data_IF_968720986628
#
_entry.id   IF_968720986628
#
_cell.length_a   1.000
_cell.length_b   1.000
_cell.length_c   1.000
_cell.angle_alpha   90.00
_cell.angle_beta   90.00
_cell.angle_gamma   90.00
#
_symmetry.space_group_name_H-M   'P 1'
#
loop_
_entity.id
_entity.type
_entity.pdbx_description
1 polymer ?
#
# COMPACT_ATOMS: atom_id res chain seq x y z
N UNK A 1 -26.58 -8.75 -5.02
CA UNK A 1 -25.05 -8.61 -5.82
C UNK A 1 -24.49 -9.02 -4.32
N UNK A 2 -23.45 -8.90 -3.97
CA UNK A 2 -22.89 -9.34 -2.51
C UNK A 2 -21.79 -8.01 -2.73
N UNK A 3 -21.73 -7.35 -1.69
CA UNK A 3 -20.85 -5.53 -1.67
C UNK A 3 -19.21 -6.43 -1.43
N UNK A 4 -18.52 -5.88 -2.17
CA UNK A 4 -16.90 -5.69 -1.88
C UNK A 4 -16.04 -4.91 -1.39
N UNK A 5 -15.22 -5.61 -0.20
CA UNK A 5 -14.50 -4.32 0.07
C UNK A 5 -13.14 -4.81 -0.15
N UNK A 6 -12.19 -3.53 -0.66
CA UNK A 6 -11.28 -2.96 -0.99
C UNK A 6 -9.94 -2.43 0.46
N UNK A 7 -9.05 -3.14 0.59
CA UNK A 7 -8.56 -2.42 1.74
C UNK A 7 -7.39 -1.79 0.68
N UNK A 8 -6.80 -0.71 1.35
CA UNK A 8 -5.87 0.02 0.49
C UNK A 8 -4.29 -0.20 1.48
N UNK A 9 -4.20 -1.65 1.95
CA UNK A 9 -2.91 -1.50 2.88
C UNK A 9 -2.92 -2.02 3.95
N UNK A 10 -1.57 -2.46 4.48
CA UNK A 10 -1.64 -1.97 6.40
C UNK A 10 -2.80 -2.36 6.88
N UNK A 11 -3.03 -3.61 6.29
CA UNK A 11 -4.25 -4.46 7.25
C UNK A 11 -3.60 -5.96 9.29
N UNK A 12 -2.16 -5.31 9.19
CA UNK A 12 -1.62 -5.37 10.72
C UNK A 12 -0.88 -4.26 11.36
N UNK A 13 -0.83 -4.24 12.20
CA UNK A 13 0.48 -3.59 13.40
C UNK A 13 -0.18 -2.50 13.82
N UNK A 14 0.21 -1.78 14.94
CA UNK A 14 -0.75 -0.63 15.15
C UNK A 14 -2.22 -0.74 15.71
N UNK A 15 -3.20 -1.16 15.04
CA UNK A 15 -3.89 -1.23 15.86
C UNK A 15 -3.97 -2.87 17.17
N UNK A 16 -5.13 -3.06 17.90
CA UNK A 16 -5.37 -4.17 18.64
C UNK A 16 -5.67 -6.04 18.03
N UNK A 17 -6.42 -5.86 17.21
CA UNK A 17 -7.16 -6.56 16.87
C UNK A 17 -6.40 -6.78 15.68
N UNK A 18 -5.06 -6.93 14.92
CA UNK A 18 -4.71 -7.51 13.73
C UNK A 18 -5.39 -9.23 13.28
N UNK A 19 -4.70 -9.82 13.79
CA UNK A 19 -5.27 -11.32 13.52
C UNK A 19 -6.55 -11.39 13.49
N UNK A 20 -7.62 -10.32 14.15
CA UNK A 20 -8.91 -10.47 13.62
C UNK A 20 -9.59 -9.92 12.09
N UNK A 21 -8.50 -9.37 11.75
CA UNK A 21 -8.58 -8.43 10.60
C UNK A 21 -8.35 -9.55 9.36
N UNK A 22 -7.10 -10.11 9.49
CA UNK A 22 -6.93 -11.07 8.55
C UNK A 22 -7.47 -12.35 8.90
N UNK A 23 -8.11 -12.80 9.89
CA UNK A 23 -9.10 -13.85 9.49
C UNK A 23 -10.56 -13.34 8.93
N UNK A 24 -10.57 -12.11 9.61
CA UNK A 24 -11.92 -11.84 8.42
C UNK A 24 -12.00 -11.58 6.97
N UNK A 25 -10.46 -10.99 6.29
CA UNK A 25 -10.28 -10.69 5.28
C UNK A 25 -10.11 -12.33 4.69
N UNK A 26 -9.71 -13.23 5.23
CA UNK A 26 -9.64 -14.80 4.70
C UNK A 26 -10.66 -15.61 4.62
N UNK A 27 -11.62 -15.36 5.97
CA UNK A 27 -13.20 -16.24 5.98
C UNK A 27 -13.99 -15.62 4.39
N UNK A 28 -13.61 -14.06 4.32
CA UNK A 28 -14.39 -13.44 3.13
C UNK A 28 -13.43 -13.39 1.45
N UNK A 29 -12.14 -13.39 1.75
CA UNK A 29 -11.18 -13.74 0.87
C UNK A 29 -12.11 -13.72 -0.88
N UNK A 30 -13.71 -14.45 -0.83
CA UNK A 30 -14.19 -13.88 -2.13
C UNK A 30 -15.18 -12.60 -2.46
N UNK A 31 -15.43 -11.72 -1.15
CA UNK A 31 -16.29 -10.20 -1.55
C UNK A 31 -14.74 -9.46 -0.94
N UNK A 32 -13.65 -9.59 -0.16
CA UNK A 32 -12.24 -8.56 0.30
C UNK A 32 -11.41 -9.24 -0.48
N UNK A 33 -10.69 -8.03 -1.19
CA UNK A 33 -9.37 -7.95 -1.62
C UNK A 33 -8.83 -6.71 -1.20
N UNK A 34 -7.17 -6.59 -1.30
CA UNK A 34 -6.17 -6.25 -0.36
C UNK A 34 -5.36 -5.56 -1.25
N UNK A 35 -4.45 -4.32 -0.74
CA UNK A 35 -3.06 -4.66 -2.13
C UNK A 35 -2.51 -4.56 -0.10
N UNK A 36 -0.68 -5.04 -0.70
CA UNK A 36 0.01 -4.65 0.47
C UNK A 36 0.63 -3.25 0.73
N UNK A 37 0.55 -3.01 1.92
CA UNK A 37 1.50 -2.29 2.76
C UNK A 37 2.56 -2.58 2.81
N UNK A 38 3.42 -1.45 3.77
CA UNK A 38 4.43 -1.98 4.26
C UNK A 38 4.39 -2.59 5.66
N UNK A 39 3.50 -2.61 6.35
CA UNK A 39 3.38 -3.17 7.46
C UNK A 39 3.09 -4.60 7.25
N UNK A 40 2.30 -4.96 5.97
CA UNK A 40 2.09 -6.62 5.67
C UNK A 40 3.41 -7.17 5.11
N UNK A 41 3.87 -6.07 4.44
CA UNK A 41 5.54 -6.77 4.15
C UNK A 41 6.20 -7.01 5.44
N UNK A 42 6.19 -6.01 6.33
CA UNK A 42 7.10 -6.02 7.75
C UNK A 42 6.76 -7.65 8.75
N UNK A 43 5.24 -8.06 8.47
CA UNK A 43 4.83 -9.06 8.96
C UNK A 43 5.16 -10.74 8.01
N UNK A 44 5.11 -10.23 6.94
CA UNK A 44 6.03 -10.93 5.42
C UNK A 44 6.98 -11.61 6.08
N UNK A 45 7.83 -10.66 6.02
CA UNK A 45 9.56 -10.31 6.29
C UNK A 45 9.50 -11.53 7.68
N UNK A 46 8.95 -11.15 9.17
CA UNK A 46 8.82 -11.57 10.07
C UNK A 46 8.61 -13.72 10.14
N UNK A 47 8.02 -13.60 9.23
CA UNK A 47 7.44 -15.16 9.05
C UNK A 47 8.27 -15.94 8.16
N UNK A 48 8.54 -15.25 7.26
CA UNK A 48 9.64 -16.23 5.83
C UNK A 48 10.93 -15.97 7.00
N UNK A 49 11.39 -15.33 7.98
CA UNK A 49 12.70 -15.39 8.85
C UNK A 49 12.70 -15.89 10.10
N UNK A 50 11.55 -16.71 10.58
CA UNK A 50 10.80 -16.83 11.99
C UNK A 50 11.20 -15.94 12.84
N UNK A 51 10.96 -14.78 12.60
CA UNK A 51 11.81 -13.73 13.92
C UNK A 51 10.29 -13.13 14.50
N UNK A 52 11.20 -12.73 15.83
CA UNK A 52 9.82 -13.05 17.00
C UNK A 52 9.24 -11.36 16.71
N UNK A 53 8.43 -11.21 17.36
CA UNK A 53 7.79 -9.59 17.04
C UNK A 53 6.90 -9.91 18.42
N UNK A 54 7.01 -8.30 19.67
CA UNK A 54 5.99 -8.29 20.69
C UNK A 54 4.55 -8.08 19.94
N UNK A 55 4.58 -6.71 19.22
CA UNK A 55 3.37 -6.43 18.69
C UNK A 55 2.75 -7.50 18.15
N UNK A 56 3.19 -8.46 17.10
CA UNK A 56 2.61 -9.01 15.95
C UNK A 56 3.01 -10.36 16.53
N UNK A 57 2.72 -10.73 17.63
CA UNK A 57 3.32 -11.61 18.93
C UNK A 57 1.80 -13.39 18.33
N UNK A 58 0.59 -12.67 18.82
CA UNK A 58 -0.83 -13.26 18.30
C UNK A 58 -0.98 -13.93 16.83
N UNK A 59 -0.74 -12.76 15.67
CA UNK A 59 -0.42 -13.58 14.20
C UNK A 59 1.11 -15.04 14.07
N UNK A 60 1.70 -14.38 15.16
CA UNK A 60 2.54 -15.60 14.73
C UNK A 60 2.88 -16.22 15.46
N UNK A 61 2.34 -16.75 16.14
CA UNK A 61 2.00 -18.10 17.11
C UNK A 61 0.03 -18.56 16.66
N UNK A 62 -0.69 -17.79 16.29
CA UNK A 62 -1.55 -18.44 15.32
C UNK A 62 -1.99 -20.12 14.57
N UNK A 63 -2.76 -20.65 15.42
CA UNK A 63 -2.89 -22.05 14.56
C UNK A 63 -3.40 -21.82 12.90
N UNK A 64 -3.34 -20.72 12.39
CA UNK A 64 -3.44 -20.91 10.89
C UNK A 64 -2.57 -19.55 10.22
N UNK A 65 -1.24 -19.71 10.85
CA UNK A 65 -0.15 -18.98 10.54
C UNK A 65 0.25 -19.21 8.82
N UNK A 66 0.29 -20.05 8.25
CA UNK A 66 0.11 -20.62 7.08
C UNK A 66 -0.78 -20.15 6.32
N UNK A 67 -1.95 -20.44 6.78
CA UNK A 67 -2.90 -19.95 5.56
C UNK A 67 -2.95 -18.17 5.66
N UNK A 68 -2.62 -17.72 6.34
CA UNK A 68 -2.61 -16.03 6.71
C UNK A 68 -1.00 -15.90 5.82
N UNK A 69 -0.06 -16.27 5.85
CA UNK A 69 1.25 -16.29 4.89
C UNK A 69 0.69 -16.43 3.86
N UNK A 70 0.38 -17.01 3.16
CA UNK A 70 -0.41 -17.82 1.86
C UNK A 70 -1.11 -16.87 0.93
N UNK A 71 -1.83 -16.38 1.74
CA UNK A 71 -3.17 -15.21 1.81
C UNK A 71 -2.45 -13.97 1.42
N UNK A 72 -1.78 -13.58 1.95
CA UNK A 72 -0.69 -12.02 1.85
C UNK A 72 0.62 -12.29 0.86
N UNK A 73 0.60 -13.25 0.48
CA UNK A 73 2.05 -13.35 -0.26
C UNK A 73 1.00 -13.45 -1.66
N UNK A 74 -0.22 -13.46 -1.70
CA UNK A 74 -1.30 -13.73 -2.96
C UNK A 74 -1.49 -12.59 -3.29
N UNK A 75 -1.14 -11.65 -2.17
CA UNK A 75 -2.21 -10.06 -2.28
C UNK A 75 -0.91 -9.28 -3.10
N UNK A 76 -1.54 -8.23 -4.47
CA UNK A 76 -0.96 -7.17 -5.16
C UNK A 76 -0.25 -5.90 -4.52
N UNK A 77 0.65 -5.17 -4.86
CA UNK A 77 0.61 -3.86 -4.98
C UNK A 77 -0.14 -2.69 -5.45
N UNK A 78 -0.75 -3.47 -6.63
CA UNK A 78 -1.73 -2.23 -7.37
C UNK A 78 -3.06 -3.45 -7.77
N UNK A 79 -3.95 -2.63 -7.37
CA UNK A 79 -5.59 -2.95 -8.21
C UNK A 79 -5.92 -1.98 -9.19
N UNK A 80 -6.65 -2.63 -9.95
CA UNK A 80 -7.29 -1.65 -10.79
C UNK A 80 -8.77 -2.55 -11.12
N UNK A 81 -9.29 -1.52 -10.14
CA UNK A 81 -11.16 -1.38 -10.15
C UNK A 81 -11.89 -0.29 -11.15
N UNK A 82 -13.00 -1.14 -12.02
CA UNK A 82 -13.84 -0.69 -12.88
C UNK A 82 -15.08 -0.80 -12.48
N UNK A 83 -15.86 0.86 -12.12
CA UNK A 83 -16.89 0.92 -11.73
C UNK A 83 -17.56 1.97 -13.19
N UNK A 84 -18.62 1.49 -13.79
CA UNK A 84 -19.18 2.19 -14.84
C UNK A 84 -17.88 2.58 -15.64
N UNK A 85 -17.81 3.72 -16.20
CA UNK A 85 -16.51 4.36 -17.00
C UNK A 85 -15.36 4.50 -16.02
N UNK A 86 -15.33 5.11 -14.96
CA UNK A 86 -14.43 5.34 -14.07
C UNK A 86 -13.63 3.79 -13.64
N UNK A 87 -11.90 4.65 -13.39
CA UNK A 87 -11.41 3.87 -13.16
C UNK A 87 -10.58 4.37 -12.02
N UNK A 88 -10.17 2.66 -11.13
CA UNK A 88 -9.69 3.16 -9.66
C UNK A 88 -8.65 2.39 -9.58
N UNK A 89 -7.17 3.05 -9.51
CA UNK A 89 -6.15 2.27 -9.61
C UNK A 89 -5.81 2.63 -7.69
N UNK A 90 -6.23 1.35 -7.09
CA UNK A 90 -5.45 1.38 -5.45
C UNK A 90 -4.36 0.82 -5.19
N UNK A 91 -3.41 1.57 -4.64
CA UNK A 91 -1.95 1.26 -4.12
C UNK A 91 -1.83 1.37 -2.54
N UNK A 92 -0.80 1.07 -1.85
CA UNK A 92 -0.73 1.59 -0.32
C UNK A 92 -0.36 2.63 -0.33
N UNK A 93 0.82 3.17 -0.51
CA UNK A 93 1.12 4.81 -0.82
C UNK A 93 1.31 5.69 -1.79
N UNK A 94 0.60 5.19 -3.16
CA UNK A 94 0.35 5.75 -4.48
C UNK A 94 1.68 5.39 -5.50
N UNK A 95 0.92 5.66 -6.66
CA UNK A 95 1.62 5.74 -7.69
C UNK A 95 2.87 6.93 -8.40
N UNK A 96 3.87 6.75 -8.64
CA UNK A 96 4.86 7.60 -9.07
C UNK A 96 4.44 8.30 -10.50
N UNK A 97 4.70 9.65 -10.90
CA UNK A 97 4.58 9.90 -11.83
C UNK A 97 5.51 9.46 -13.06
N UNK A 98 6.67 8.78 -12.52
CA UNK A 98 7.28 8.15 -13.52
C UNK A 98 6.90 6.72 -14.18
N UNK A 99 5.96 6.14 -13.65
CA UNK A 99 4.99 5.14 -14.21
C UNK A 99 3.65 5.39 -15.03
N UNK A 100 3.38 5.10 -16.34
CA UNK A 100 2.20 4.88 -16.38
C UNK A 100 1.51 3.39 -15.99
N UNK A 101 0.44 3.44 -16.12
CA UNK A 101 -0.29 2.66 -15.19
C UNK A 101 -0.27 0.87 -15.97
N UNK A 102 0.11 1.20 -17.29
CA UNK A 102 0.97 -0.40 -17.60
C UNK A 102 2.30 -0.74 -16.96
N UNK A 103 3.25 -0.21 -17.03
CA UNK A 103 4.20 -0.08 -16.24
C UNK A 103 4.19 -0.26 -14.49
N UNK A 104 3.09 0.61 -13.92
CA UNK A 104 3.15 0.25 -12.69
C UNK A 104 2.28 -1.15 -12.22
N UNK A 105 1.76 -1.85 -13.55
CA UNK A 105 1.05 -3.17 -13.15
C UNK A 105 2.15 -3.74 -13.83
N UNK A 106 3.06 -3.92 -14.51
CA UNK A 106 3.91 -4.85 -14.69
C UNK A 106 5.13 -5.06 -13.84
N UNK A 107 5.38 -3.87 -12.83
CA UNK A 107 6.46 -3.94 -11.77
C UNK A 107 5.26 -4.27 -10.32
N UNK A 108 4.32 -4.20 -10.14
CA UNK A 108 3.27 -5.04 -9.07
C UNK A 108 3.37 -6.52 -9.31
N UNK A 109 3.31 -7.20 -10.94
CA UNK A 109 3.31 -8.24 -11.01
C UNK A 109 4.87 -8.70 -10.69
N UNK A 110 6.14 -8.15 -11.09
CA UNK A 110 7.34 -8.41 -10.78
C UNK A 110 7.56 -8.94 -9.93
N UNK A 111 6.95 -8.21 -8.38
CA UNK A 111 7.07 -7.93 -6.89
C UNK A 111 6.23 -9.20 -6.88
N UNK A 112 4.42 -9.63 -7.36
CA UNK A 112 4.29 -10.79 -6.89
C UNK A 112 5.26 -12.31 -7.17
N UNK A 113 5.62 -11.85 -8.41
CA UNK A 113 6.49 -13.08 -8.77
C UNK A 113 7.79 -12.96 -8.24
N UNK A 114 8.23 -12.55 -7.50
CA UNK A 114 9.57 -12.47 -6.59
C UNK A 114 9.39 -13.18 -4.97
N UNK A 115 7.97 -12.81 -4.67
CA UNK A 115 7.71 -13.31 -3.66
C UNK A 115 7.30 -14.81 -3.71
N UNK A 116 6.74 -15.03 -5.06
CA UNK A 116 6.37 -16.20 -5.20
C UNK A 116 7.57 -17.25 -5.28
N UNK A 117 8.80 -16.87 -6.03
CA UNK A 117 9.69 -18.05 -6.59
C UNK A 117 11.10 -16.90 -5.64
N UNK A 118 11.23 -16.19 -4.50
CA UNK A 118 12.37 -15.74 -3.45
C UNK A 118 12.18 -14.93 -2.57
N UNK A 119 11.16 -15.22 -1.78
CA UNK A 119 10.33 -14.43 -0.83
C UNK A 119 11.97 -14.57 0.12
N UNK A 120 12.39 -15.67 0.57
CA UNK A 120 13.64 -15.23 1.64
C UNK A 120 14.26 -14.28 1.35
N UNK A 121 15.16 -14.17 0.34
CA UNK A 121 16.08 -13.20 -0.27
C UNK A 121 15.47 -11.49 -0.49
N UNK A 122 13.79 -11.66 -1.09
CA UNK A 122 13.48 -10.62 -1.34
C UNK A 122 13.29 -9.55 -0.01
N UNK A 123 12.48 -10.59 1.01
CA UNK A 123 12.13 -9.72 2.30
C UNK A 123 13.65 -9.39 2.88
N UNK A 124 14.62 -9.99 2.85
CA UNK A 124 15.80 -9.76 3.36
C UNK A 124 16.20 -8.90 2.97
N UNK A 125 16.50 -8.08 1.53
CA UNK A 125 17.02 -7.24 1.04
C UNK A 125 15.88 -6.12 0.69
N UNK A 126 14.90 -5.77 0.94
CA UNK A 126 14.05 -5.14 0.51
C UNK A 126 13.94 -3.53 1.43
N UNK A 127 14.79 -3.91 2.68
CA UNK A 127 14.84 -2.72 3.47
C UNK A 127 15.98 -1.49 2.72
N UNK A 128 15.76 -0.75 3.22
CA UNK A 128 16.30 0.39 3.05
C UNK A 128 16.34 1.60 2.12
N UNK A 129 16.60 2.55 2.21
CA UNK A 129 16.22 4.06 1.51
C UNK A 129 17.10 4.26 0.07
N UNK A 130 17.99 3.32 -0.38
CA UNK A 130 18.70 3.54 -1.37
C UNK A 130 18.48 2.22 -2.19
N UNK A 131 18.16 2.24 -3.54
CA UNK A 131 18.27 3.51 -4.68
C UNK A 131 16.88 4.46 -4.12
N UNK A 132 17.32 5.31 -4.26
CA UNK A 132 15.92 6.53 -4.01
C UNK A 132 15.18 6.99 -5.15
N UNK A 133 15.68 6.99 -6.38
CA UNK A 133 15.35 7.03 -8.11
C UNK A 133 15.20 6.03 -8.91
N UNK A 134 13.94 6.20 -9.67
CA UNK A 134 13.78 4.90 -10.66
C UNK A 134 14.95 4.97 -11.35
N UNK A 135 15.65 4.05 -11.99
CA UNK A 135 16.21 3.66 -13.02
C UNK A 135 15.77 2.30 -13.99
N UNK A 136 15.27 2.03 -15.00
CA UNK A 136 14.72 0.77 -15.62
C UNK A 136 16.04 -0.20 -15.95
N UNK A 137 16.83 0.43 -15.69
CA UNK A 137 18.17 -0.73 -15.38
C UNK A 137 18.58 -0.99 -14.56
N UNK A 138 18.01 -0.79 -13.28
CA UNK A 138 18.45 -1.18 -11.73
C UNK A 138 17.75 -3.11 -11.92
N UNK A 139 18.63 -3.67 -10.88
CA UNK A 139 18.98 -4.81 -10.88
C UNK A 139 18.56 -5.65 -9.93
N UNK A 140 17.87 -6.66 -9.68
CA UNK A 140 17.41 -7.35 -8.53
C UNK A 140 16.77 -6.98 -7.27
N UNK A 141 17.24 -6.79 -5.88
CA UNK A 141 16.70 -6.58 -5.13
C UNK A 141 16.86 -5.13 -5.10
N UNK A 142 17.99 -4.31 -5.55
CA UNK A 142 17.78 -2.60 -5.66
C UNK A 142 16.64 -2.30 -6.53
N UNK A 143 16.48 -2.65 -7.63
CA UNK A 143 15.57 -2.87 -7.80
C UNK A 143 13.59 -2.79 -7.57
N UNK A 144 13.85 -3.62 -6.66
CA UNK A 144 12.38 -5.17 -6.17
C UNK A 144 12.46 -3.64 -4.96
N UNK A 145 13.60 -3.60 -3.98
CA UNK A 145 13.22 -2.40 -2.85
C UNK A 145 13.04 -1.22 -3.38
N UNK A 146 12.97 -0.38 -4.41
CA UNK A 146 12.59 1.16 -5.17
C UNK A 146 11.32 0.66 -5.24
N UNK A 147 11.04 -1.09 -5.91
CA UNK A 147 9.37 -0.96 -6.34
C UNK A 147 8.66 -0.67 -5.24
N UNK A 148 8.63 -1.49 -4.04
CA UNK A 148 8.46 -1.55 -3.00
C UNK A 148 8.09 -0.01 -2.18
N UNK A 149 9.27 0.10 -2.22
CA UNK A 149 9.29 1.43 -1.62
C UNK A 149 8.24 3.02 -2.48
N UNK A 150 8.15 2.78 -3.27
CA UNK A 150 7.45 3.59 -4.43
C UNK A 150 5.59 3.37 -3.95
N UNK A 151 5.22 2.11 -3.76
CA UNK A 151 4.25 1.96 -3.63
C UNK A 151 4.01 2.04 -2.32
N UNK A 152 4.48 1.30 -1.49
CA UNK A 152 4.30 1.59 0.11
C UNK A 152 4.87 2.27 1.28
N UNK A 153 5.72 2.94 0.56
CA UNK A 153 6.81 4.08 1.63
C UNK A 153 6.59 5.48 0.57
N UNK A 154 6.27 6.04 0.22
CA UNK A 154 6.02 6.79 -0.70
C UNK A 154 5.26 8.48 -0.39
N UNK A 155 5.83 9.64 0.11
CA UNK A 155 5.33 10.59 0.66
C UNK A 155 5.70 11.66 0.21
N UNK A 156 6.67 11.78 -0.16
CA UNK A 156 7.69 13.13 -0.83
C UNK A 156 8.58 12.36 -1.92
N UNK A 157 8.51 13.09 -3.11
CA UNK A 157 9.57 13.27 -4.51
C UNK A 157 10.05 14.59 -4.68
N UNK A 158 11.36 14.47 -5.32
CA UNK A 158 11.61 15.48 -6.32
C UNK A 158 10.99 16.06 -7.52
N UNK A 159 11.81 16.68 -8.17
CA UNK A 159 11.59 17.18 -9.62
C UNK A 159 11.47 15.96 -10.64
N UNK A 160 12.80 15.21 -9.81
CA UNK A 160 13.45 13.62 -10.69
C UNK A 160 12.33 12.67 -10.32
N UNK A 161 11.37 12.84 -9.83
CA UNK A 161 10.95 11.65 -8.60
C UNK A 161 12.05 10.67 -7.62
N UNK A 162 12.62 11.09 -7.59
CA UNK A 162 13.73 10.67 -6.44
C UNK A 162 12.95 10.71 -5.22
N UNK A 163 12.69 9.51 -4.46
CA UNK A 163 11.95 9.65 -2.50
C UNK A 163 12.61 9.85 -2.01
N UNK A 164 11.59 10.43 -0.89
CA UNK A 164 12.20 10.96 0.16
C UNK A 164 11.75 10.76 1.50
N UNK A 165 11.86 9.20 2.06
CA UNK A 165 11.36 8.53 2.97
C UNK A 165 11.52 8.25 4.24
N UNK A 166 12.42 9.51 4.91
CA UNK A 166 12.46 9.72 6.10
C UNK A 166 11.46 10.63 6.77
N UNK A 167 11.10 11.40 6.06
CA UNK A 167 10.10 12.25 6.19
C UNK A 167 8.59 12.44 6.50
N UNK A 168 7.87 11.85 7.50
CA UNK A 168 6.73 11.73 7.95
C UNK A 168 5.06 12.74 7.98
N UNK A 169 5.92 13.92 8.49
CA UNK A 169 4.62 15.06 8.27
C UNK A 169 4.36 15.79 7.06
N UNK A 170 3.53 16.44 7.09
CA UNK A 170 3.03 17.52 5.94
C UNK A 170 4.43 18.82 5.39
N UNK A 171 5.36 18.63 6.46
CA UNK A 171 6.38 19.75 5.86
C UNK A 171 6.83 19.22 4.85
N UNK A 172 7.33 19.10 3.22
CA UNK A 172 8.37 18.94 2.43
C UNK A 172 9.69 19.40 2.64
N UNK A 173 10.79 18.76 3.05
CA UNK A 173 12.04 19.41 2.51
C UNK A 173 12.33 20.01 1.50
N UNK A 174 13.10 21.25 1.74
CA UNK A 174 13.82 21.75 0.00
C UNK A 174 13.80 20.72 -1.48
N UNK A 175 13.04 21.45 -2.30
CA UNK A 175 13.13 20.60 -3.56
C UNK A 175 12.32 19.40 -3.05
N UNK A 176 11.43 19.23 -2.34
CA UNK A 176 10.65 18.03 -2.39
C UNK A 176 8.58 17.94 -2.55
N UNK A 177 7.87 17.40 -3.14
CA UNK A 177 6.89 18.17 -3.06
C UNK A 177 6.37 16.43 -2.72
N UNK A 178 5.15 16.66 -1.92
CA UNK A 178 3.87 15.47 -2.44
C UNK A 178 3.95 14.89 -3.31
N UNK A 179 3.98 13.63 -3.43
CA UNK A 179 4.23 12.77 -4.72
C UNK A 179 2.77 12.84 -5.62
N UNK A 180 1.73 12.73 -5.56
CA UNK A 180 0.95 13.46 -5.67
C UNK A 180 0.24 14.63 -6.72
N UNK A 181 0.87 15.76 -6.22
CA UNK A 181 1.19 17.07 -7.34
C UNK A 181 1.78 16.45 -8.58
N UNK A 182 2.75 15.92 -8.78
CA UNK A 182 3.20 15.65 -9.89
C UNK A 182 2.22 14.35 -11.42
N UNK A 183 1.69 13.38 -10.30
CA UNK A 183 1.53 12.49 -10.76
C UNK A 183 -0.44 12.74 -11.05
N UNK A 184 -0.48 13.77 -10.51
CA UNK A 184 -2.39 14.00 -11.12
C UNK A 184 -2.01 14.25 -12.53
N UNK A 185 -1.25 14.80 -13.03
CA UNK A 185 -0.79 15.05 -14.61
C UNK A 185 -0.68 13.75 -15.74
N UNK A 186 -0.53 12.67 -15.01
CA UNK A 186 -0.75 11.35 -15.83
C UNK A 186 -2.20 11.05 -16.15
N UNK A 187 -3.00 11.29 -14.84
CA UNK A 187 -4.24 10.78 -14.69
C UNK A 187 -5.66 11.25 -15.72
N UNK A 188 -6.14 10.20 -16.72
CA UNK A 188 -7.12 10.87 -17.41
C UNK A 188 -8.60 11.13 -16.75
N UNK A 189 -9.58 12.08 -17.36
CA UNK A 189 -10.50 12.35 -16.69
C UNK A 189 -11.12 11.25 -15.71
N UNK A 190 -11.12 9.89 -16.73
CA UNK A 190 -12.42 9.15 -15.44
C UNK A 190 -11.51 8.25 -14.82
N UNK A 191 -9.90 8.62 -14.30
CA UNK A 191 -9.12 7.89 -13.53
C UNK A 191 -8.86 8.67 -12.42
N UNK A 192 -8.69 7.50 -11.87
CA UNK A 192 -8.32 8.42 -9.95
C UNK A 192 -7.24 6.98 -9.29
N UNK A 193 -6.71 7.69 -8.26
CA UNK A 193 -5.87 6.76 -7.34
C UNK A 193 -6.58 7.14 -6.19
N UNK A 194 -6.40 5.55 -5.61
CA UNK A 194 -6.79 5.71 -3.86
C UNK A 194 -5.76 4.78 -3.43
N UNK A 195 -5.06 5.77 -1.69
CA UNK A 195 -4.10 5.32 -1.00
C UNK A 195 -4.31 5.76 -0.09
N UNK A 196 -3.79 5.17 1.07
CA UNK A 196 -3.71 4.83 2.75
C UNK A 196 -1.89 5.78 3.09
N UNK A 197 -1.70 4.68 3.88
CA UNK A 197 0.13 5.11 4.16
C UNK A 197 0.34 6.64 5.17
N UNK A 198 -0.45 7.74 4.35
CA UNK A 198 -0.08 8.94 4.91
C UNK A 198 -1.26 9.56 5.62
N UNK A 199 -0.96 9.33 7.10
CA UNK A 199 -2.23 9.53 8.21
C UNK A 199 -1.82 11.10 8.54
N UNK A 200 -0.48 11.42 8.30
CA UNK A 200 -0.67 13.59 8.66
C UNK A 200 -1.67 13.93 7.53
N UNK A 201 -2.04 13.65 5.62
CA UNK A 201 -2.68 14.18 5.23
C UNK A 201 -4.05 13.96 6.20
N UNK A 202 -4.91 13.45 6.78
CA UNK A 202 -5.54 13.63 6.95
C UNK A 202 -6.84 12.73 5.86
N UNK A 203 -6.52 12.26 4.86
CA UNK A 203 -6.95 12.32 3.54
C UNK A 203 -6.95 13.10 2.85
N UNK A 204 -6.72 14.22 3.06
CA UNK A 204 -6.68 15.95 2.20
C UNK A 204 -5.97 15.93 1.52
N UNK A 205 -5.83 15.43 0.35
CA UNK A 205 -5.31 15.62 -1.31
C UNK A 205 -4.93 17.13 -2.29
N UNK A 206 -6.43 18.07 -1.74
CA UNK A 206 -7.06 18.60 -2.52
C UNK A 206 -6.90 18.51 -4.05
N UNK A 207 -7.37 17.35 -4.36
CA UNK A 207 -7.34 16.97 -5.78
C UNK A 207 -8.98 16.12 -5.84
N UNK A 208 -9.45 16.10 -6.52
CA UNK A 208 -10.35 15.12 -7.15
C UNK A 208 -10.32 13.81 -7.59
N UNK A 209 -9.04 14.05 -7.76
CA UNK A 209 -8.60 12.19 -8.92
C UNK A 209 -8.24 11.51 -8.31
N UNK A 210 -6.97 11.97 -6.62
CA UNK A 210 -6.14 11.36 -5.79
C UNK A 210 -6.60 11.29 -4.71
N UNK A 211 -7.60 10.45 -3.81
CA UNK A 211 -8.11 10.22 -3.17
C UNK A 211 -7.47 9.21 -1.70
N UNK A 212 -6.88 10.24 -0.85
CA UNK A 212 -6.41 9.54 0.47
C UNK A 212 -7.54 8.90 1.21
N UNK A 213 -7.16 7.79 1.56
CA UNK A 213 -8.09 7.39 2.62
C UNK A 213 -7.47 6.91 4.32
N UNK A 214 -6.79 7.18 4.62
CA UNK A 214 -5.51 6.92 5.94
C UNK A 214 -5.87 8.41 6.30
N UNK A 215 -6.70 8.23 7.44
CA UNK A 215 -7.41 9.54 8.29
C UNK A 215 -6.70 9.37 9.81
N UNK A 216 -6.24 8.10 10.20
CA UNK A 216 -5.35 8.23 11.33
C UNK A 216 -5.70 7.58 12.67
N UNK A 217 -7.01 6.45 12.06
CA UNK A 217 -7.62 6.03 12.93
C UNK A 217 -6.52 5.05 14.07
N UNK A 218 -6.18 4.99 13.98
CA UNK A 218 -4.60 4.29 15.14
C UNK A 218 -4.34 5.20 15.40
N UNK A 219 -4.10 6.24 15.87
CA UNK A 219 -3.82 7.56 15.88
C UNK A 219 -5.19 8.22 16.65
N UNK A 220 -6.23 7.69 17.07
CA UNK A 220 -7.56 8.35 17.60
C UNK A 220 -8.59 9.04 17.25
N UNK A 221 -7.99 8.80 15.35
CA UNK A 221 -8.90 10.00 14.42
C UNK A 221 -9.78 8.58 14.06
N UNK A 222 -10.40 8.60 12.70
CA UNK A 222 -11.63 7.50 12.33
C UNK A 222 -10.61 7.24 11.35
N UNK A 223 -11.54 5.71 10.79
CA UNK A 223 -11.42 5.09 9.98
C UNK A 223 -12.33 5.22 8.44
N UNK A 224 -11.44 5.85 7.17
CA UNK A 224 -12.51 5.86 6.43
C UNK A 224 -12.59 5.15 5.30
N UNK A 225 -13.91 5.45 4.59
CA UNK A 225 -14.03 4.50 3.16
C UNK A 225 -15.08 4.93 2.68
N UNK A 226 -14.32 4.49 1.24
CA UNK A 226 -15.14 5.36 -0.33
C UNK A 226 -16.04 4.35 -0.39
N UNK A 227 -17.13 4.70 -0.95
CA UNK A 227 -18.17 3.67 -1.94
C UNK A 227 -18.00 4.31 -3.52
N UNK A 228 -17.65 3.78 -4.12
CA UNK A 228 -16.75 3.78 -5.67
C UNK A 228 -17.71 4.11 -6.66
N UNK A 229 -19.38 3.72 -5.85
CA UNK A 229 -20.52 3.96 -7.25
C UNK A 229 -20.22 5.10 -7.24
N UNK A 230 -20.89 5.65 -6.13
CA UNK A 230 -21.21 7.69 -5.81
C UNK A 230 -19.91 8.30 -5.00
N UNK A 231 -19.16 8.06 -4.87
CA UNK A 231 -17.28 8.49 -4.05
C UNK A 231 -18.06 8.91 -2.91
N UNK A 232 -19.54 8.92 -2.23
CA UNK A 232 -18.78 8.81 -0.65
C UNK A 232 -18.63 8.13 0.33
N UNK A 233 -17.64 9.06 0.99
CA UNK A 233 -17.15 8.98 2.06
C UNK A 233 -18.33 8.37 3.38
N UNK A 234 -17.88 7.38 3.91
CA UNK A 234 -17.91 6.92 5.43
C UNK A 234 -17.01 6.83 6.16
N UNK A 235 -17.04 7.58 7.78
CA UNK A 235 -16.58 7.29 8.70
C UNK A 235 -16.70 6.72 9.86
N UNK A 236 -15.68 5.55 10.56
CA UNK A 236 -16.24 5.07 11.72
C UNK A 236 -15.03 5.82 13.04
N UNK A 237 -15.30 6.19 14.22
CA UNK A 237 -14.35 6.80 15.13
C UNK A 237 -13.77 6.05 15.31
N UNK A 238 -12.54 5.74 16.20
CA UNK A 238 -11.85 4.88 17.18
C UNK A 238 -12.97 5.15 18.60
N UNK A 239 -13.60 3.48 18.98
CA UNK A 239 -13.89 3.89 20.31
C UNK A 239 -12.86 3.59 21.43
#
# INVERSE_FOLDING_TARGET
>A
QKDKLIFAGDLVNRGPKSLEVLNFCIENRKSVKAVLGNHDFYLLYLIEHQKRNKSLKQILEADNLDEINKWLKGLPLLLKIKIKTNIYWVAHAGIPFLWDFKVAQQLSKEIQSAIKNDAYNLFEYMWGDTPSLWNPELEKYKRQRLIINYFTRMRFINKKGALKLKKKDLTPEKNHIPWFEQTKNNLKDNEKIIFGHWAALNGKTNLNNIIGLDTGCVWGNKLTAIRLEDEKLFHASKK
#
